data_IF_128816626711
#
_entry.id   IF_128816626711
#
_cell.length_a   1.000
_cell.length_b   1.000
_cell.length_c   1.000
_cell.angle_alpha   90.00
_cell.angle_beta   90.00
_cell.angle_gamma   90.00
#
_symmetry.space_group_name_H-M   'P 1'
#
loop_
_entity.id
_entity.type
_entity.pdbx_description
1 polymer ?
#
# COMPACT_ATOMS: atom_id res chain seq x y z
N UNK A 1 5.57 35.10 -3.77
CA UNK A 1 4.62 34.84 -4.94
C UNK A 1 3.41 33.49 -4.26
N UNK A 2 2.64 33.41 -3.54
CA UNK A 2 1.11 32.35 -3.70
C UNK A 2 1.41 31.43 -4.43
N UNK A 3 1.33 30.66 -3.30
CA UNK A 3 1.74 29.03 -4.10
C UNK A 3 0.04 28.36 -4.70
N UNK A 4 0.10 27.83 -5.74
CA UNK A 4 -1.49 26.67 -5.84
C UNK A 4 -0.82 25.63 -5.89
N UNK A 5 -1.48 24.58 -4.80
CA UNK A 5 -1.13 23.27 -4.39
C UNK A 5 -2.96 22.54 -4.97
N UNK A 6 -1.97 21.24 -5.13
CA UNK A 6 -3.78 19.86 -4.97
C UNK A 6 -3.08 19.47 -3.86
N UNK A 7 -4.06 19.08 -2.72
CA UNK A 7 -4.15 18.35 -1.17
C UNK A 7 -5.39 17.48 -1.73
N UNK A 8 -4.85 15.80 -1.56
CA UNK A 8 -5.44 14.97 -1.21
C UNK A 8 -5.96 14.46 0.24
N UNK A 9 -7.02 14.53 0.20
CA UNK A 9 -7.27 14.10 1.92
C UNK A 9 -7.22 15.35 3.08
N UNK A 10 -7.07 15.08 4.11
CA UNK A 10 -6.36 16.16 5.28
C UNK A 10 -7.55 16.91 5.53
N UNK A 11 -9.10 16.73 4.88
CA UNK A 11 -10.31 17.46 5.06
C UNK A 11 -11.02 17.09 6.23
N UNK A 12 -10.85 15.91 6.72
CA UNK A 12 -10.93 15.78 8.74
C UNK A 12 -10.48 16.43 9.70
N UNK A 13 -10.80 16.98 10.87
CA UNK A 13 -10.51 17.78 11.92
C UNK A 13 -8.83 17.28 12.00
N UNK A 14 -8.71 16.13 11.86
CA UNK A 14 -6.94 15.81 12.05
C UNK A 14 -6.29 16.25 10.93
N UNK A 15 -6.44 16.04 10.02
CA UNK A 15 -5.79 16.61 8.81
C UNK A 15 -5.82 18.25 8.64
N UNK A 16 -7.01 18.66 8.64
CA UNK A 16 -7.55 20.33 8.89
C UNK A 16 -6.08 21.25 9.62
N UNK A 17 -6.25 20.16 11.02
CA UNK A 17 -5.33 21.06 12.01
C UNK A 17 -3.13 20.70 11.81
N UNK A 18 -3.39 19.25 11.04
CA UNK A 18 -2.12 19.18 10.24
C UNK A 18 -1.34 20.26 9.36
N UNK A 19 -2.65 20.13 8.47
CA UNK A 19 -2.23 21.51 7.48
C UNK A 19 -2.08 22.90 8.01
N UNK A 20 -3.06 23.12 9.22
CA UNK A 20 -2.69 24.58 9.40
C UNK A 20 -1.23 25.04 10.01
N UNK A 21 -0.51 23.77 10.50
CA UNK A 21 0.38 23.73 11.43
C UNK A 21 2.00 24.05 10.19
N UNK A 22 1.17 22.77 8.67
CA UNK A 22 2.20 22.60 7.82
C UNK A 22 2.57 24.05 6.91
N UNK A 23 0.91 24.91 6.58
CA UNK A 23 1.33 25.92 6.07
C UNK A 23 1.62 27.21 6.61
N UNK A 24 2.19 27.04 8.13
CA UNK A 24 2.24 28.52 8.74
C UNK A 24 3.36 29.17 8.06
N UNK A 25 3.33 30.20 7.55
CA UNK A 25 4.48 30.99 7.26
C UNK A 25 4.94 30.31 6.06
N UNK A 26 3.92 29.85 5.44
CA UNK A 26 4.23 29.42 3.47
C UNK A 26 2.48 30.27 3.18
N UNK A 27 3.02 31.43 1.88
CA UNK A 27 2.12 31.17 1.10
C UNK A 27 1.16 30.67 0.19
N UNK A 28 0.06 30.19 0.57
CA UNK A 28 -0.92 29.67 -0.19
C UNK A 28 -2.14 30.08 -0.83
N UNK A 29 -1.65 30.31 -1.74
CA UNK A 29 -2.97 31.00 -3.32
C UNK A 29 -4.04 30.29 -3.19
N UNK A 30 -4.43 29.29 -4.23
CA UNK A 30 -5.37 28.37 -4.23
C UNK A 30 -4.86 27.15 -3.94
N UNK A 31 -5.87 26.25 -3.27
CA UNK A 31 -5.53 24.82 -3.19
C UNK A 31 -6.73 24.30 -3.11
N UNK A 32 -6.26 22.89 -3.94
CA UNK A 32 -7.73 22.30 -4.71
C UNK A 32 -7.43 21.13 -3.36
N UNK A 33 -8.47 20.56 -3.26
CA UNK A 33 -8.97 19.75 -1.97
C UNK A 33 -9.69 18.86 -2.44
N UNK A 34 -9.13 17.68 -2.87
CA UNK A 34 -9.78 16.05 -3.22
C UNK A 34 -10.20 15.69 -2.36
N UNK A 35 -11.14 15.37 -1.81
CA UNK A 35 -12.10 14.57 -0.75
C UNK A 35 -13.95 14.25 -0.93
N UNK A 36 -13.80 14.00 0.26
CA UNK A 36 -15.55 13.17 0.05
C UNK A 36 -16.56 14.41 0.83
N UNK A 37 -15.81 15.20 2.09
CA UNK A 37 -16.06 16.12 2.23
C UNK A 37 -16.25 17.75 1.96
N UNK A 38 -17.28 18.25 1.49
CA UNK A 38 -16.70 19.80 1.40
C UNK A 38 -16.56 20.45 2.77
N UNK A 39 -17.09 20.79 3.47
CA UNK A 39 -17.42 21.42 4.77
C UNK A 39 -16.68 21.57 5.65
N UNK A 40 -16.00 20.22 5.47
CA UNK A 40 -14.38 20.34 6.47
C UNK A 40 -13.50 20.55 5.31
N UNK A 41 -13.46 20.04 4.24
CA UNK A 41 -12.45 21.16 2.79
C UNK A 41 -12.48 22.85 3.02
N UNK A 42 -13.43 23.38 3.82
CA UNK A 42 -13.41 25.11 3.79
C UNK A 42 -12.72 24.97 4.73
N UNK A 43 -12.27 24.23 6.13
CA UNK A 43 -11.55 24.68 7.02
C UNK A 43 -9.57 24.66 6.31
N UNK A 44 -9.42 24.26 5.67
CA UNK A 44 -8.01 24.06 4.77
C UNK A 44 -7.82 25.71 4.46
N UNK A 45 -6.26 26.10 5.61
CA UNK A 45 -5.94 27.29 5.64
C UNK A 45 -5.38 27.26 3.89
N UNK A 46 -6.16 28.51 3.34
CA UNK A 46 -5.44 28.92 1.51
C UNK A 46 -6.38 30.25 1.61
N UNK A 47 -5.64 31.05 0.57
CA UNK A 47 -6.65 32.20 0.38
C UNK A 47 -7.60 31.81 -0.53
N UNK A 48 -7.72 30.96 -1.46
CA UNK A 48 -8.75 30.46 -2.11
C UNK A 48 -8.81 29.00 -1.86
N UNK A 49 -10.39 27.99 -2.18
CA UNK A 49 -10.12 26.76 -1.68
C UNK A 49 -11.64 26.38 -2.82
N UNK A 50 -11.11 25.16 -3.23
CA UNK A 50 -11.75 24.88 -4.42
C UNK A 50 -11.76 23.12 -4.35
N UNK A 51 -13.28 23.01 -4.07
CA UNK A 51 -13.09 21.62 -3.82
C UNK A 51 -13.49 20.29 -4.89
N UNK A 52 -12.77 19.31 -4.81
CA UNK A 52 -12.71 18.40 -5.89
C UNK A 52 -13.44 17.09 -5.23
N UNK A 53 -14.46 16.82 -5.53
CA UNK A 53 -15.67 15.53 -5.03
C UNK A 53 -15.92 14.72 -6.02
N UNK A 54 -16.54 13.71 -5.72
CA UNK A 54 -16.76 12.30 -6.31
C UNK A 54 -16.94 12.52 -7.96
N UNK A 55 -18.15 14.11 -8.20
CA UNK A 55 -19.00 14.54 -8.93
C UNK A 55 -18.28 15.61 -9.93
N UNK A 56 -17.63 16.01 -9.50
CA UNK A 56 -16.35 17.43 -9.83
C UNK A 56 -16.41 16.86 -11.53
N UNK A 57 -15.89 15.53 -12.37
CA UNK A 57 -15.83 15.74 -13.34
C UNK A 57 -17.42 15.86 -14.23
N UNK A 58 -18.71 15.81 -13.51
CA UNK A 58 -19.77 16.23 -14.58
C UNK A 58 -20.53 17.27 -14.75
N UNK A 59 -19.44 18.16 -13.89
CA UNK A 59 -19.87 20.15 -13.87
C UNK A 59 -18.92 20.45 -14.90
N UNK A 60 -17.57 19.58 -15.74
CA UNK A 60 -16.62 20.45 -16.43
C UNK A 60 -17.30 20.85 -17.42
N UNK A 61 -17.18 22.37 -18.11
CA UNK A 61 -16.98 22.57 -19.47
C UNK A 61 -15.89 22.31 -20.52
N UNK A 62 -16.26 20.87 -20.97
CA UNK A 62 -14.96 20.27 -21.45
C UNK A 62 -14.80 21.03 -22.72
N UNK A 63 -14.98 21.81 -23.77
CA UNK A 63 -15.11 22.93 -24.66
C UNK A 63 -13.90 23.31 -24.48
N UNK A 64 -13.70 23.99 -23.23
CA UNK A 64 -12.88 25.31 -22.17
C UNK A 64 -11.70 24.09 -22.09
N UNK A 65 -11.41 23.09 -22.49
CA UNK A 65 -10.72 22.11 -22.14
C UNK A 65 -9.49 21.83 -23.29
N UNK A 66 -8.09 22.29 -23.46
CA UNK A 66 -7.32 21.75 -24.61
C UNK A 66 -7.98 20.27 -25.09
N UNK A 67 -7.63 19.63 -25.53
CA UNK A 67 -7.76 18.13 -26.45
C UNK A 67 -6.46 17.62 -25.57
N UNK A 68 -6.48 16.29 -25.16
CA UNK A 68 -4.85 15.24 -25.55
C UNK A 68 -4.36 14.68 -26.80
N UNK A 69 -3.43 15.17 -26.38
CA UNK A 69 -2.28 15.11 -27.25
C UNK A 69 -1.84 13.71 -27.68
N UNK A 70 -1.16 12.99 -28.85
CA UNK A 70 -0.11 11.98 -28.45
C UNK A 70 0.64 11.78 -27.39
N UNK A 71 1.93 12.63 -27.53
CA UNK A 71 2.80 12.91 -26.64
C UNK A 71 2.91 12.72 -24.95
N UNK A 72 1.72 13.62 -24.80
CA UNK A 72 0.75 13.59 -23.22
C UNK A 72 0.08 11.71 -22.91
N UNK A 73 -0.68 11.32 -24.31
CA UNK A 73 -1.44 10.02 -23.99
C UNK A 73 0.60 9.20 -23.83
N UNK A 74 1.15 8.97 -25.07
CA UNK A 74 2.13 7.87 -24.58
C UNK A 74 2.93 7.68 -23.29
N UNK A 75 3.51 9.00 -22.83
CA UNK A 75 4.05 9.13 -21.46
C UNK A 75 3.29 8.57 -20.30
N UNK A 76 2.19 8.82 -20.67
CA UNK A 76 1.45 8.29 -19.41
C UNK A 76 0.70 6.90 -19.61
N UNK A 77 1.37 6.38 -20.59
CA UNK A 77 0.95 4.88 -20.36
C UNK A 77 1.09 3.89 -19.16
N UNK A 78 2.40 3.98 -18.67
CA UNK A 78 2.75 3.11 -17.47
C UNK A 78 1.66 3.68 -16.09
N UNK A 79 1.11 4.75 -16.41
CA UNK A 79 0.28 4.99 -15.04
C UNK A 79 -1.09 4.92 -15.84
N UNK A 80 -1.78 5.02 -17.03
CA UNK A 80 -2.61 4.10 -17.58
C UNK A 80 -2.89 2.35 -16.99
N UNK A 81 -2.10 2.15 -17.30
CA UNK A 81 -2.18 0.29 -16.72
C UNK A 81 -2.94 0.49 -15.72
N UNK A 82 -1.73 0.88 -14.78
CA UNK A 82 -2.12 0.66 -12.95
C UNK A 82 -3.25 1.41 -12.61
N UNK A 83 -3.63 2.48 -13.10
CA UNK A 83 -5.31 3.12 -13.13
C UNK A 83 -5.92 2.18 -13.47
N UNK A 84 -6.13 1.62 -14.65
CA UNK A 84 -7.31 1.00 -15.51
C UNK A 84 -7.17 0.18 -13.99
N UNK A 85 -6.41 -1.08 -13.73
CA UNK A 85 -6.19 -1.81 -12.19
C UNK A 85 -6.92 -1.26 -11.47
N UNK A 86 -6.95 -0.40 -10.99
CA UNK A 86 -7.29 0.29 -9.78
C UNK A 86 -8.69 0.78 -9.60
N UNK A 87 -9.04 0.81 -11.24
CA UNK A 87 -10.62 0.76 -11.12
C UNK A 87 -11.58 -0.49 -10.56
N UNK A 88 -10.90 -1.16 -10.53
CA UNK A 88 -11.58 -2.79 -10.33
C UNK A 88 -11.75 -3.01 -8.70
N UNK A 89 -11.06 -1.97 -7.76
CA UNK A 89 -11.69 -1.49 -6.78
C UNK A 89 -13.37 -0.91 -6.58
N UNK A 90 -13.28 -0.06 -8.06
CA UNK A 90 -14.61 0.69 -7.35
C UNK A 90 -16.03 -0.03 -8.42
N UNK A 91 -15.57 -1.32 -8.30
CA UNK A 91 -16.27 -2.09 -8.50
C UNK A 91 -17.40 -3.12 -7.51
N UNK A 92 -18.40 -2.47 -7.04
CA UNK A 92 -18.84 -2.49 -5.82
C UNK A 92 -20.53 -3.15 -6.62
N UNK A 93 -21.04 -3.57 -5.09
CA UNK A 93 -22.45 -3.81 -5.99
C UNK A 93 -23.07 -4.52 -7.03
N UNK A 94 -21.75 -5.31 -7.80
CA UNK A 94 -22.55 -6.20 -8.82
C UNK A 94 -22.24 -4.84 -10.08
N UNK A 95 -21.75 -3.83 -9.93
CA UNK A 95 -21.36 -2.84 -11.14
C UNK A 95 -19.81 -3.33 -11.30
N UNK A 96 -19.77 -3.65 -12.80
CA UNK A 96 -18.68 -4.09 -13.26
C UNK A 96 -18.22 -2.88 -14.59
N UNK A 97 -17.53 -2.80 -14.82
CA UNK A 97 -16.44 -1.32 -15.56
C UNK A 97 -16.05 -1.84 -16.67
N UNK A 98 -16.60 -2.04 -18.07
CA UNK A 98 -16.09 -2.42 -19.14
C UNK A 98 -14.88 -1.67 -19.50
N UNK A 99 -13.52 -2.29 -19.90
CA UNK A 99 -12.39 -1.45 -20.74
C UNK A 99 -12.50 -0.19 -20.84
N UNK A 100 -13.78 -0.39 -22.21
CA UNK A 100 -13.82 1.42 -22.73
C UNK A 100 -14.44 2.05 -21.73
N UNK A 101 -15.19 1.91 -21.04
CA UNK A 101 -15.32 2.74 -19.44
C UNK A 101 -14.56 3.30 -18.68
N UNK A 102 -13.50 1.77 -18.32
CA UNK A 102 -12.55 2.41 -17.94
C UNK A 102 -11.15 3.48 -18.17
N UNK A 103 -11.45 3.21 -19.91
CA UNK A 103 -10.20 3.89 -20.33
C UNK A 103 -10.83 5.31 -21.22
N UNK A 104 -12.41 5.69 -20.88
CA UNK A 104 -12.75 7.15 -21.02
C UNK A 104 -12.73 7.80 -19.40
N UNK A 105 -12.75 7.57 -18.81
CA UNK A 105 -12.66 7.65 -17.35
C UNK A 105 -11.45 7.77 -17.06
N UNK A 106 -10.61 7.50 -17.39
CA UNK A 106 -9.07 7.18 -17.17
C UNK A 106 -8.60 9.14 -17.98
N UNK A 107 -9.16 8.87 -19.10
CA UNK A 107 -9.19 9.90 -20.45
C UNK A 107 -9.27 11.01 -19.80
N UNK A 108 -10.53 11.29 -19.11
CA UNK A 108 -11.16 12.39 -18.68
C UNK A 108 -10.75 12.94 -17.65
N UNK A 109 -10.05 11.91 -16.53
CA UNK A 109 -9.38 12.43 -15.84
C UNK A 109 -8.07 13.23 -16.28
N UNK A 110 -7.19 12.38 -17.14
CA UNK A 110 -5.48 12.86 -17.50
C UNK A 110 -6.25 14.14 -18.16
N UNK A 111 -7.36 14.20 -19.20
CA UNK A 111 -7.10 15.93 -19.57
C UNK A 111 -7.74 16.63 -18.66
N UNK A 112 -8.58 16.60 -17.41
CA UNK A 112 -8.79 17.48 -16.63
C UNK A 112 -7.48 17.83 -15.61
N UNK A 113 -6.70 16.87 -15.36
CA UNK A 113 -5.95 17.42 -14.19
C UNK A 113 -4.48 17.97 -15.14
N UNK A 114 -4.11 17.46 -16.10
CA UNK A 114 -3.49 18.22 -17.29
C UNK A 114 -3.48 19.75 -17.93
N UNK A 115 -5.02 20.02 -17.74
CA UNK A 115 -5.54 21.27 -18.33
C UNK A 115 -5.44 22.45 -16.56
N UNK A 116 -5.42 21.50 -15.61
CA UNK A 116 -6.03 22.50 -14.09
C UNK A 116 -4.49 22.59 -13.92
N UNK A 117 -3.52 22.03 -13.99
CA UNK A 117 -1.57 22.43 -13.84
C UNK A 117 -1.64 23.12 -14.72
N UNK A 118 -1.81 23.16 -15.69
CA UNK A 118 -0.82 24.59 -16.80
C UNK A 118 -2.04 25.50 -16.75
N UNK A 119 -3.42 25.65 -15.91
CA UNK A 119 -3.96 26.86 -16.16
C UNK A 119 -3.08 27.70 -14.74
N UNK A 120 -3.37 26.40 -13.95
CA UNK A 120 -3.43 27.47 -12.68
C UNK A 120 -1.69 27.40 -11.90
N UNK A 121 -1.34 26.71 -12.65
CA UNK A 121 0.29 26.78 -12.37
C UNK A 121 0.74 25.77 -11.20
N UNK A 122 -0.36 24.78 -11.07
CA UNK A 122 0.24 24.20 -9.83
C UNK A 122 1.53 23.30 -9.46
N UNK A 123 1.93 23.69 -7.87
CA UNK A 123 3.36 23.74 -7.48
C UNK A 123 3.81 22.67 -6.79
N UNK A 124 2.75 22.06 -6.18
CA UNK A 124 2.48 20.89 -5.15
C UNK A 124 2.04 19.76 -5.32
N UNK A 125 2.05 18.76 -5.19
CA UNK A 125 0.85 17.47 -4.86
C UNK A 125 1.24 16.90 -3.64
N UNK A 126 0.39 17.17 -2.48
CA UNK A 126 0.14 16.82 -1.17
C UNK A 126 -1.05 15.54 -1.02
N UNK A 127 -0.17 14.65 -0.64
CA UNK A 127 -1.80 13.38 -0.33
C UNK A 127 -1.46 12.70 1.30
N UNK A 128 -2.35 12.86 1.97
CA UNK A 128 -2.64 12.09 2.99
C UNK A 128 -2.05 10.76 3.22
N UNK A 129 -2.24 9.96 2.19
CA UNK A 129 -2.15 8.85 2.02
C UNK A 129 -1.32 8.35 0.72
N UNK A 130 -0.66 6.94 0.42
CA UNK A 130 -0.62 6.73 -1.11
C UNK A 130 -1.75 6.91 -2.13
N UNK A 131 -1.08 6.99 -3.29
CA UNK A 131 -2.12 7.37 -4.47
C UNK A 131 -2.83 6.04 -4.75
N UNK A 132 -4.01 5.51 -4.71
CA UNK A 132 -4.73 4.59 -4.95
C UNK A 132 -5.78 4.44 -5.77
N UNK A 133 -6.52 5.46 -5.76
CA UNK A 133 -7.99 5.82 -6.65
C UNK A 133 -7.20 6.82 -7.87
N UNK A 134 -8.20 6.23 -9.04
CA UNK A 134 -7.74 6.56 -10.15
C UNK A 134 -7.48 8.08 -10.38
N UNK A 135 -8.12 9.25 -10.04
CA UNK A 135 -7.97 10.39 -10.15
C UNK A 135 -6.38 10.97 -8.87
N UNK A 136 -6.48 10.44 -8.13
CA UNK A 136 -5.63 10.67 -7.52
C UNK A 136 -3.99 10.33 -8.65
N UNK A 137 -3.94 8.76 -8.88
CA UNK A 137 -2.91 8.43 -9.06
C UNK A 137 -2.57 8.51 -10.89
N UNK A 138 -3.94 9.33 -11.01
CA UNK A 138 -3.69 9.99 -12.62
C UNK A 138 -2.81 10.84 -12.53
N UNK A 139 -3.32 11.97 -11.23
CA UNK A 139 -2.54 13.07 -11.42
C UNK A 139 -1.42 12.99 -10.52
N UNK A 140 -0.70 11.97 -9.33
CA UNK A 140 0.45 11.68 -8.96
C UNK A 140 1.14 11.65 -10.71
N UNK A 141 0.88 10.55 -11.23
CA UNK A 141 1.37 10.62 -12.67
C UNK A 141 2.25 11.89 -13.42
N UNK A 142 0.74 12.48 -13.88
CA UNK A 142 1.17 13.86 -14.10
C UNK A 142 1.84 14.62 -13.57
N UNK A 143 1.90 14.56 -12.36
CA UNK A 143 3.20 15.72 -11.16
C UNK A 143 4.58 14.96 -11.89
N UNK A 144 4.80 13.51 -11.16
CA UNK A 144 5.97 13.11 -11.93
C UNK A 144 6.34 13.39 -13.05
N UNK A 145 5.39 13.13 -14.32
CA UNK A 145 5.86 13.85 -15.76
C UNK A 145 6.67 14.92 -15.54
N UNK A 146 5.65 15.99 -15.39
CA UNK A 146 5.89 17.65 -15.26
C UNK A 146 7.07 18.07 -14.04
N UNK A 147 7.55 16.99 -13.15
CA UNK A 147 8.38 17.60 -12.13
C UNK A 147 8.09 18.33 -11.30
N UNK A 148 6.31 18.51 -11.09
CA UNK A 148 6.24 19.13 -10.06
C UNK A 148 6.37 18.10 -8.36
N UNK A 149 6.83 18.77 -7.35
CA UNK A 149 6.77 18.11 -6.46
C UNK A 149 5.89 17.66 -5.85
N UNK A 150 6.16 16.02 -5.17
CA UNK A 150 4.46 15.50 -4.90
C UNK A 150 5.26 14.62 -3.25
N UNK A 151 4.87 15.33 -2.31
CA UNK A 151 4.24 14.63 -0.96
C UNK A 151 3.36 13.43 -0.72
N UNK A 152 3.94 12.26 -0.42
CA UNK A 152 2.86 11.34 -0.01
C UNK A 152 3.32 10.75 1.69
N UNK A 153 2.20 10.97 2.31
CA UNK A 153 2.13 10.27 3.63
C UNK A 153 2.00 8.81 3.40
N UNK A 154 2.95 7.85 4.17
CA UNK A 154 2.75 5.93 4.00
C UNK A 154 2.73 5.84 5.65
N UNK A 155 1.87 5.07 5.66
CA UNK A 155 1.68 4.38 7.26
C UNK A 155 2.95 3.19 7.16
N UNK A 156 3.50 3.39 8.34
CA UNK A 156 4.72 1.97 8.38
C UNK A 156 4.42 0.81 8.97
N UNK A 157 3.25 0.35 8.75
CA UNK A 157 2.74 -0.56 9.03
C UNK A 157 3.79 -1.83 8.79
N UNK A 158 3.76 -2.69 9.84
CA UNK A 158 3.27 -3.01 11.24
C UNK A 158 3.14 -2.04 12.39
N UNK A 159 4.64 -1.05 11.73
CA UNK A 159 4.90 -0.26 12.90
C UNK A 159 3.67 0.61 13.60
N UNK A 160 3.18 1.27 14.85
CA UNK A 160 2.37 1.89 15.44
C UNK A 160 2.94 3.17 15.36
N UNK A 161 1.77 4.12 15.06
CA UNK A 161 2.07 5.28 15.33
C UNK A 161 3.45 5.87 14.05
N UNK A 162 3.38 4.87 13.19
CA UNK A 162 5.26 5.59 12.38
C UNK A 162 4.49 6.10 11.05
N UNK A 163 5.16 7.13 10.70
CA UNK A 163 4.65 8.10 9.16
C UNK A 163 5.90 8.25 8.43
N UNK A 164 5.74 7.44 7.19
CA UNK A 164 7.16 8.24 6.12
C UNK A 164 6.53 9.85 5.14
N UNK A 165 7.29 10.12 5.19
CA UNK A 165 7.02 11.29 3.85
C UNK A 165 8.02 11.24 2.86
N UNK A 166 7.73 10.67 1.76
CA UNK A 166 8.03 10.70 0.71
C UNK A 166 7.92 11.36 -0.75
N UNK A 167 8.56 11.35 -1.93
CA UNK A 167 8.18 11.84 -2.97
C UNK A 167 7.88 10.52 -4.04
N UNK A 168 7.96 9.49 -3.95
CA UNK A 168 7.66 8.23 -4.93
C UNK A 168 7.40 7.05 -4.30
N UNK A 169 6.55 6.53 -4.73
CA UNK A 169 5.77 5.19 -4.60
C UNK A 169 7.10 3.98 -4.96
N UNK A 170 7.86 4.01 -5.75
CA UNK A 170 8.36 2.65 -6.37
C UNK A 170 9.77 3.26 -5.29
N UNK A 171 10.17 4.71 -4.97
CA UNK A 171 11.19 4.49 -3.73
C UNK A 171 10.80 5.19 -2.47
N UNK A 172 9.96 4.20 -1.57
CA UNK A 172 9.40 5.07 -0.82
C UNK A 172 10.35 5.04 0.66
N UNK A 173 11.50 4.86 0.80
CA UNK A 173 12.69 4.84 1.82
C UNK A 173 13.89 5.42 1.10
N UNK A 174 13.82 6.20 0.18
CA UNK A 174 15.18 6.71 -0.21
C UNK A 174 15.92 7.56 1.11
N UNK A 175 14.97 7.96 1.92
CA UNK A 175 15.64 9.04 3.31
C UNK A 175 16.50 7.89 4.45
N UNK A 176 15.72 6.73 4.18
CA UNK A 176 15.97 5.54 5.10
C UNK A 176 17.23 4.76 4.77
N UNK A 177 17.10 4.13 3.40
CA UNK A 177 18.42 4.12 2.64
C UNK A 177 19.33 5.16 2.85
N UNK A 178 19.28 6.30 2.63
CA UNK A 178 20.57 7.22 2.83
C UNK A 178 21.28 7.05 4.31
N UNK A 179 20.08 7.13 5.50
CA UNK A 179 20.96 6.90 6.58
C UNK A 179 21.29 5.29 6.90
N UNK A 180 20.68 4.87 6.41
CA UNK A 180 21.50 3.00 6.70
C UNK A 180 23.23 3.22 6.36
N UNK A 181 23.07 3.69 5.35
CA UNK A 181 24.20 3.80 4.55
C UNK A 181 25.61 4.25 5.23
N UNK A 182 25.11 5.53 6.08
CA UNK A 182 25.97 6.26 6.91
C UNK A 182 26.90 5.88 7.39
N UNK A 183 27.55 6.34 7.91
CA UNK A 183 28.56 5.37 8.85
C UNK A 183 27.99 5.76 10.14
N UNK A 184 27.76 4.61 11.80
CA UNK A 184 27.84 4.62 12.36
C UNK A 184 28.30 5.82 13.29
N UNK A 185 27.37 6.20 14.42
CA UNK A 185 28.51 7.52 14.94
C UNK A 185 29.02 6.73 16.12
N UNK A 186 29.00 5.43 16.53
CA UNK A 186 29.19 5.13 17.56
C UNK A 186 28.44 3.31 17.72
N UNK A 187 29.04 2.38 18.23
CA UNK A 187 28.25 1.35 18.60
C UNK A 187 27.60 1.21 20.30
N UNK A 188 27.73 2.98 20.47
CA UNK A 188 27.01 2.58 21.66
C UNK A 188 25.61 3.35 21.08
N UNK A 189 25.31 3.51 19.93
CA UNK A 189 23.68 4.33 19.23
C UNK A 189 23.03 3.35 19.30
N UNK A 190 23.43 1.61 19.30
CA UNK A 190 22.57 1.03 18.84
C UNK A 190 22.53 0.18 20.37
N UNK A 191 23.33 0.74 21.24
CA UNK A 191 22.90 0.41 22.45
C UNK A 191 21.20 1.17 23.55
N UNK A 192 21.56 2.44 23.11
CA UNK A 192 20.15 2.97 23.15
C UNK A 192 18.96 1.79 23.16
N UNK A 193 18.07 2.48 24.15
CA UNK A 193 17.01 2.03 24.20
C UNK A 193 15.90 2.67 22.85
N UNK A 194 15.18 1.89 22.27
CA UNK A 194 14.16 2.13 21.21
C UNK A 194 13.16 3.22 22.18
N UNK A 195 12.11 4.17 21.56
CA UNK A 195 11.01 4.79 21.32
C UNK A 195 10.14 3.47 22.03
N UNK A 196 9.40 3.60 22.94
CA UNK A 196 8.38 2.65 23.63
C UNK A 196 7.65 2.25 22.89
N UNK A 197 7.08 2.65 21.20
CA UNK A 197 6.47 1.84 20.60
C UNK A 197 6.85 1.44 19.97
N UNK A 198 8.50 1.33 19.37
CA UNK A 198 9.23 0.68 19.02
C UNK A 198 9.85 -0.86 19.53
N UNK A 199 10.01 -0.10 20.63
CA UNK A 199 10.33 -1.65 21.72
C UNK A 199 9.47 -2.52 21.97
N UNK A 200 8.57 -1.69 22.53
CA UNK A 200 6.83 -3.08 22.37
C UNK A 200 6.95 -3.77 20.95
N UNK A 201 6.97 -3.59 20.02
CA UNK A 201 7.00 -4.06 18.51
C UNK A 201 8.08 -4.48 18.78
N UNK A 202 9.38 -4.63 18.49
CA UNK A 202 10.68 -5.20 18.97
C UNK A 202 10.38 -6.21 20.00
N UNK A 203 9.81 -5.93 20.48
CA UNK A 203 9.93 -7.22 21.69
C UNK A 203 8.84 -8.19 21.32
N UNK A 204 7.82 -7.81 20.70
CA UNK A 204 6.55 -8.14 20.70
C UNK A 204 6.77 -9.42 19.80
N UNK A 205 8.17 -9.13 18.28
CA UNK A 205 8.29 -10.09 17.58
C UNK A 205 9.42 -10.83 17.78
N UNK A 206 10.60 -10.48 18.94
CA UNK A 206 11.75 -11.67 19.33
C UNK A 206 10.95 -12.15 20.34
N UNK A 207 10.36 -12.26 21.32
CA UNK A 207 9.50 -12.84 22.41
C UNK A 207 9.35 -14.37 21.88
N UNK A 208 9.93 -15.22 22.14
CA UNK A 208 9.54 -16.73 21.68
C UNK A 208 8.10 -16.92 22.25
N UNK A 209 7.42 -16.24 23.43
CA UNK A 209 5.97 -16.73 23.91
C UNK A 209 5.10 -16.40 22.99
N UNK A 210 5.64 -16.13 21.26
CA UNK A 210 4.64 -15.71 20.42
C UNK A 210 3.49 -14.84 20.59
N UNK A 211 2.81 -14.20 20.49
CA UNK A 211 1.62 -13.17 20.50
C UNK A 211 0.66 -13.87 19.21
N UNK A 212 0.55 -14.63 18.73
CA UNK A 212 -0.18 -14.99 18.11
C UNK A 212 -2.02 -14.87 18.39
N UNK A 213 -1.74 -14.37 19.51
CA UNK A 213 -3.29 -14.55 20.52
C UNK A 213 -3.73 -13.08 21.15
N UNK A 214 -2.40 -12.16 21.11
CA UNK A 214 -2.77 -10.92 21.67
C UNK A 214 -3.12 -9.77 20.61
N UNK A 215 -3.14 -9.76 19.51
CA UNK A 215 -3.61 -8.54 19.04
C UNK A 215 -4.11 -8.82 17.71
N UNK A 216 -5.49 -9.27 17.81
CA UNK A 216 -5.75 -9.07 16.66
C UNK A 216 -5.55 -7.77 15.65
N UNK A 217 -5.14 -7.67 14.35
CA UNK A 217 -5.05 -6.59 13.54
C UNK A 217 -6.07 -5.93 13.82
N UNK A 218 -5.68 -4.39 13.72
CA UNK A 218 -7.20 -3.79 13.96
C UNK A 218 -8.11 -3.79 12.92
N UNK A 219 -7.54 -3.94 11.18
CA UNK A 219 -8.67 -4.62 10.64
C UNK A 219 -9.26 -5.44 11.02
N UNK A 220 -9.39 -6.71 12.07
CA UNK A 220 -10.29 -7.41 12.74
C UNK A 220 -11.45 -6.85 13.02
N UNK A 221 -11.11 -5.42 13.84
CA UNK A 221 -12.06 -4.61 14.31
C UNK A 221 -13.21 -3.70 12.94
N UNK A 222 -12.61 -3.59 11.91
CA UNK A 222 -13.49 -3.15 10.65
C UNK A 222 -14.91 -4.06 10.65
N UNK A 223 -16.06 -3.23 10.54
CA UNK A 223 -17.30 -3.72 10.22
C UNK A 223 -17.38 -4.53 9.21
N UNK A 224 -17.81 -6.03 9.56
CA UNK A 224 -18.03 -6.85 7.76
C UNK A 224 -18.74 -5.85 7.04
N UNK A 225 -18.92 -5.77 5.62
CA UNK A 225 -19.38 -5.08 4.76
C UNK A 225 -20.61 -5.75 4.58
N UNK A 226 -21.28 -4.82 5.06
CA UNK A 226 -23.04 -4.84 5.14
C UNK A 226 -23.47 -5.45 3.87
N UNK A 227 -24.13 -6.40 3.78
CA UNK A 227 -24.55 -7.06 2.58
C UNK A 227 -25.78 -6.11 1.56
N UNK A 228 -25.57 -5.62 0.85
CA UNK A 228 -26.01 -4.77 -0.20
C UNK A 228 -27.68 -4.72 -0.16
N UNK A 229 -28.18 -5.50 0.29
CA UNK A 229 -29.52 -5.48 1.17
C UNK A 229 -29.94 -4.17 1.61
N UNK A 230 -28.68 -3.37 2.11
CA UNK A 230 -29.51 -2.03 2.78
C UNK A 230 -29.66 -1.12 1.71
N UNK A 231 -29.35 -0.83 0.87
CA UNK A 231 -29.98 0.12 -0.38
C UNK A 231 -30.98 -0.05 -0.85
N UNK A 232 -31.70 1.04 -0.86
CA UNK A 232 -33.50 1.61 -1.64
C UNK A 232 -33.51 0.33 -3.06
N UNK A 233 -34.80 -0.53 -2.56
CA UNK A 233 -35.25 -1.31 -3.45
C UNK A 233 -35.58 -0.56 -5.19
N UNK A 234 -35.70 0.81 -4.75
CA UNK A 234 -36.73 1.95 -5.66
C UNK A 234 -35.59 2.02 -6.74
N UNK A 235 -34.53 1.65 -6.60
CA UNK A 235 -32.96 1.87 -7.61
C UNK A 235 -33.62 0.94 -8.66
N UNK A 236 -33.68 1.62 -9.95
CA UNK A 236 -33.83 1.08 -11.98
C UNK A 236 -32.62 -0.11 -11.46
N UNK A 237 -32.82 -1.60 -11.85
CA UNK A 237 -32.08 -2.21 -11.65
C UNK A 237 -31.39 -2.92 -10.52
N UNK A 238 -32.11 -2.68 -9.35
CA UNK A 238 -31.62 -3.23 -7.94
C UNK A 238 -31.66 -4.55 -8.31
N UNK A 239 -33.49 -5.29 -8.85
CA UNK A 239 -32.52 -6.99 -9.06
C UNK A 239 -31.59 -7.64 -9.91
N UNK A 240 -31.54 -7.06 -11.45
CA UNK A 240 -30.71 -6.96 -11.81
C UNK A 240 -29.11 -7.48 -11.16
N UNK A 241 -28.63 -6.19 -10.72
CA UNK A 241 -27.28 -6.28 -9.11
C UNK A 241 -27.64 -7.57 -8.30
N UNK A 242 -28.29 -7.67 -7.59
CA UNK A 242 -28.46 -8.79 -6.78
C UNK A 242 -28.53 -9.85 -7.32
N UNK A 243 -29.22 -10.27 -8.60
CA UNK A 243 -28.70 -11.47 -9.38
C UNK A 243 -27.25 -11.81 -9.43
N UNK A 244 -26.88 -10.32 -10.01
CA UNK A 244 -24.84 -11.21 -10.73
C UNK A 244 -24.79 -11.20 -9.30
N UNK A 245 -25.09 -10.13 -8.21
CA UNK A 245 -23.90 -10.26 -6.49
C UNK A 245 -24.57 -11.71 -5.89
N UNK A 246 -25.43 -12.40 -6.42
CA UNK A 246 -25.92 -14.07 -6.23
C UNK A 246 -24.71 -15.11 -7.09
N UNK A 247 -25.05 -14.60 -8.61
CA UNK A 247 -24.35 -15.42 -9.36
C UNK A 247 -22.74 -15.49 -9.34
N UNK A 248 -22.25 -14.29 -8.54
CA UNK A 248 -20.79 -13.87 -7.95
C UNK A 248 -20.36 -14.99 -7.00
N UNK A 249 -21.10 -14.89 -5.93
CA UNK A 249 -20.98 -15.18 -4.74
C UNK A 249 -21.15 -17.28 -4.79
N UNK A 250 -21.95 -17.51 -5.89
CA UNK A 250 -21.86 -19.31 -6.38
C UNK A 250 -20.25 -19.01 -6.91
N UNK A 251 -19.70 -18.34 -7.87
CA UNK A 251 -18.59 -18.34 -8.68
C UNK A 251 -17.52 -18.76 -7.59
N UNK A 252 -17.47 -17.65 -6.55
CA UNK A 252 -16.68 -17.19 -5.50
C UNK A 252 -16.27 -18.92 -4.92
N UNK A 253 -17.30 -19.32 -4.27
CA UNK A 253 -17.79 -20.41 -3.73
C UNK A 253 -17.00 -21.46 -4.12
N UNK A 254 -16.62 -22.16 -5.57
CA UNK A 254 -16.30 -22.73 -6.30
C UNK A 254 -14.94 -22.51 -6.22
N UNK A 255 -14.56 -21.30 -6.95
CA UNK A 255 -12.80 -20.60 -6.24
C UNK A 255 -12.18 -20.93 -5.19
N UNK A 256 -13.01 -20.58 -3.87
CA UNK A 256 -12.40 -20.95 -2.71
C UNK A 256 -12.40 -22.10 -2.45
N UNK A 257 -13.68 -23.26 -2.89
CA UNK A 257 -13.50 -24.87 -2.45
C UNK A 257 -12.30 -25.48 -3.18
N UNK A 258 -11.94 -24.62 -4.37
CA UNK A 258 -10.39 -25.01 -5.21
C UNK A 258 -9.57 -25.25 -4.12
N UNK A 259 -9.25 -23.83 -3.51
CA UNK A 259 -7.74 -23.62 -2.50
C UNK A 259 -8.25 -24.60 -1.22
N UNK A 260 -9.29 -24.58 -0.92
CA UNK A 260 -9.40 -25.27 0.27
C UNK A 260 -9.17 -26.66 0.28
N UNK A 261 -9.88 -27.56 -0.96
CA UNK A 261 -9.47 -28.90 -1.16
C UNK A 261 -7.88 -29.52 -1.57
N UNK A 262 -7.04 -28.44 -2.10
CA UNK A 262 -5.90 -28.71 -2.59
C UNK A 262 -4.90 -27.96 -1.07
N UNK A 263 -5.36 -27.43 -0.47
CA UNK A 263 -4.25 -27.25 0.89
C UNK A 263 -4.57 -28.23 1.92
N UNK A 264 -3.31 -28.80 2.37
CA UNK A 264 -2.61 -29.86 3.04
C UNK A 264 -1.95 -29.00 4.17
N UNK A 265 -1.83 -29.69 5.27
CA UNK A 265 -1.38 -29.25 6.31
C UNK A 265 0.46 -29.04 5.85
N UNK A 266 1.15 -28.25 6.16
CA UNK A 266 2.63 -28.34 5.92
C UNK A 266 3.43 -29.58 6.75
N UNK A 267 4.22 -29.52 5.91
CA UNK A 267 5.83 -31.18 6.40
C UNK A 267 6.90 -29.84 6.67
N UNK A 268 6.37 -29.34 7.86
CA UNK A 268 7.51 -28.64 8.77
C UNK A 268 8.99 -28.93 8.78
N UNK A 269 9.74 -30.09 8.45
CA UNK A 269 10.71 -30.94 8.12
C UNK A 269 11.04 -30.29 7.37
N UNK A 270 10.60 -30.11 6.03
CA UNK A 270 10.95 -29.95 4.77
C UNK A 270 11.30 -28.82 4.63
N UNK A 271 12.60 -28.34 3.46
CA UNK A 271 13.28 -27.18 3.34
C UNK A 271 12.36 -26.00 2.06
N UNK A 272 11.73 -24.96 2.85
CA UNK A 272 10.36 -24.56 1.92
C UNK A 272 10.54 -23.14 1.72
N UNK A 273 10.20 -22.24 1.31
CA UNK A 273 10.08 -21.04 1.20
C UNK A 273 8.40 -20.48 1.18
N UNK A 274 7.63 -19.70 2.33
CA UNK A 274 6.78 -19.45 2.59
C UNK A 274 6.32 -18.12 1.78
N UNK A 275 5.54 -18.22 1.05
CA UNK A 275 4.37 -17.32 0.13
C UNK A 275 3.49 -16.97 0.65
N UNK A 276 3.41 -15.66 1.12
CA UNK A 276 2.04 -14.84 1.89
C UNK A 276 1.61 -14.20 0.80
N UNK A 277 0.14 -14.69 0.26
CA UNK A 277 -0.45 -13.95 -0.41
C UNK A 277 -1.12 -12.61 0.13
N UNK A 278 -1.34 -11.12 -0.60
CA UNK A 278 -2.09 -10.73 -0.26
C UNK A 278 -3.52 -10.79 -0.14
N UNK A 279 -4.10 -9.92 0.84
CA UNK A 279 -5.18 -9.65 -0.13
C UNK A 279 -5.79 -8.73 -1.07
N UNK A 280 -6.36 -8.91 -2.35
CA UNK A 280 -6.65 -7.92 -3.21
C UNK A 280 -8.62 -8.00 -3.18
N UNK A 281 -8.48 -6.43 -4.07
CA UNK A 281 -7.56 -5.59 -4.40
C UNK A 281 -7.58 -4.54 -3.14
N UNK A 282 -6.28 -4.37 -3.22
CA UNK A 282 -5.73 -3.60 -1.98
C UNK A 282 -4.40 -2.86 -2.12
N UNK A 283 -4.31 -1.50 -1.74
CA UNK A 283 -3.05 -0.71 -2.39
C UNK A 283 -1.92 -1.56 -2.03
N UNK A 284 -1.60 -2.01 -0.99
CA UNK A 284 -0.40 -3.00 -1.03
C UNK A 284 0.03 -3.73 -2.15
N UNK A 285 -1.05 -4.13 -2.71
CA UNK A 285 -0.91 -4.60 -4.41
C UNK A 285 -1.20 -3.91 -5.38
N UNK A 286 -1.92 -3.09 -5.51
CA UNK A 286 -2.09 -2.20 -6.40
C UNK A 286 -2.35 -0.45 -6.19
N UNK A 287 -0.92 0.25 -6.09
CA UNK A 287 -0.02 0.17 -6.71
C UNK A 287 1.18 -0.18 -6.22
N UNK A 288 1.43 -0.80 -4.85
CA UNK A 288 2.40 -0.65 -4.38
C UNK A 288 3.34 -2.29 -4.74
N UNK A 289 2.74 -2.79 -5.29
CA UNK A 289 2.94 -4.53 -5.77
C UNK A 289 3.92 -4.20 -7.53
N UNK A 290 3.44 -3.20 -8.13
CA UNK A 290 4.11 -2.56 -9.47
C UNK A 290 3.71 -4.18 -9.91
N UNK A 291 4.54 -4.43 -10.98
CA UNK A 291 4.26 -5.82 -11.64
C UNK A 291 3.53 -6.87 -10.98
N UNK A 292 4.17 -6.94 -9.78
CA UNK A 292 3.60 -8.35 -9.17
C UNK A 292 2.28 -8.40 -8.39
N UNK A 293 1.36 -7.14 -8.87
CA UNK A 293 0.11 -7.20 -8.47
C UNK A 293 -0.52 -8.42 -8.50
N UNK A 294 -0.07 -9.16 -10.06
CA UNK A 294 -0.58 -10.37 -10.13
C UNK A 294 -0.04 -11.20 -9.78
N UNK A 295 -0.04 -11.98 -8.65
CA UNK A 295 0.65 -12.86 -7.13
C UNK A 295 1.28 -14.12 -7.61
N UNK A 296 0.84 -14.80 -8.74
CA UNK A 296 1.52 -15.73 -9.76
C UNK A 296 2.28 -15.79 -10.11
N UNK A 297 2.85 -14.31 -10.36
CA UNK A 297 4.12 -14.21 -11.28
C UNK A 297 5.08 -14.64 -9.92
N UNK A 298 4.85 -14.17 -8.76
CA UNK A 298 5.82 -14.41 -7.67
C UNK A 298 6.41 -16.15 -7.66
N UNK A 299 5.31 -16.68 -7.56
CA UNK A 299 5.04 -17.99 -6.92
C UNK A 299 5.72 -18.78 -8.46
N UNK A 300 5.56 -18.57 -9.78
CA UNK A 300 6.23 -18.98 -10.87
C UNK A 300 7.55 -18.64 -11.00
N UNK A 301 8.21 -17.45 -10.68
CA UNK A 301 9.38 -17.70 -10.58
C UNK A 301 10.30 -17.93 -9.71
N UNK A 302 10.23 -18.32 -8.52
CA UNK A 302 10.20 -19.02 -7.32
C UNK A 302 10.37 -20.34 -7.79
N UNK A 303 9.47 -20.80 -8.30
CA UNK A 303 9.11 -22.49 -8.67
C UNK A 303 10.24 -22.70 -10.00
N UNK A 304 10.43 -21.43 -10.70
CA UNK A 304 11.38 -21.57 -12.06
C UNK A 304 13.10 -22.14 -11.39
N UNK A 305 13.26 -21.34 -9.99
CA UNK A 305 14.55 -21.25 -9.79
C UNK A 305 15.18 -21.69 -8.15
N UNK A 306 13.79 -22.35 -7.45
CA UNK A 306 13.85 -23.26 -6.35
C UNK A 306 14.78 -24.84 -6.85
N UNK A 307 15.64 -25.54 -5.52
CA UNK A 307 16.14 -26.85 -6.46
C UNK A 307 15.16 -27.35 -5.74
N UNK A 308 14.82 -28.26 -6.55
CA UNK A 308 13.94 -29.90 -6.23
C UNK A 308 13.40 -29.84 -5.04
N UNK A 309 14.25 -30.25 -4.25
CA UNK A 309 14.24 -30.14 -2.61
C UNK A 309 13.52 -29.47 -2.33
N UNK A 310 13.43 -28.30 -2.32
CA UNK A 310 12.55 -27.07 -1.80
C UNK A 310 11.13 -26.67 -1.98
N UNK A 311 10.72 -26.58 -1.47
CA UNK A 311 9.25 -26.39 -1.35
C UNK A 311 8.73 -24.76 -1.30
N UNK A 312 7.59 -24.51 -2.47
CA UNK A 312 7.13 -23.40 -1.93
C UNK A 312 5.96 -23.39 -1.18
N UNK A 313 5.68 -22.85 -0.11
CA UNK A 313 4.41 -22.86 0.79
C UNK A 313 3.47 -22.22 0.55
N UNK A 314 2.26 -21.61 0.04
CA UNK A 314 1.88 -20.67 -0.59
C UNK A 314 0.58 -20.65 0.43
N UNK A 315 0.44 -19.99 0.88
CA UNK A 315 -0.71 -19.27 1.99
C UNK A 315 -1.80 -18.14 1.50
N UNK A 316 -3.18 -18.25 1.58
CA UNK A 316 -4.27 -17.40 1.07
C UNK A 316 -4.04 -16.11 2.19
N UNK A 317 -4.21 -15.13 1.98
CA UNK A 317 -4.66 -14.00 3.00
C UNK A 317 -6.10 -14.81 3.78
N UNK A 318 -6.05 -14.98 5.06
CA UNK A 318 -7.26 -15.61 6.24
C UNK A 318 -8.49 -14.46 4.99
N UNK A 319 -8.32 -13.20 5.38
CA UNK A 319 -9.72 -12.30 5.21
C UNK A 319 -9.70 -11.99 3.84
N UNK A 320 -9.34 -12.10 2.68
CA UNK A 320 -9.76 -12.72 0.92
C UNK A 320 -10.93 -13.05 1.10
N UNK A 321 -11.43 -14.32 1.79
CA UNK A 321 -12.84 -14.86 1.64
C UNK A 321 -13.92 -13.98 2.44
N UNK A 322 -13.40 -13.45 3.41
CA UNK A 322 -14.23 -12.53 4.00
C UNK A 322 -14.83 -11.20 3.94
N UNK A 323 -13.29 -10.58 3.53
CA UNK A 323 -14.08 -8.87 2.89
C UNK A 323 -14.37 -9.18 1.36
N UNK A 324 -13.71 -10.35 0.48
CA UNK A 324 -14.46 -10.50 -0.87
C UNK A 324 -14.93 -11.33 -1.45
N UNK A 325 -16.31 -11.86 -0.46
CA UNK A 325 -16.97 -13.11 -0.79
C UNK A 325 -17.39 -13.29 -1.92
N UNK A 326 -17.24 -12.35 -3.32
CA UNK A 326 -17.05 -12.85 -4.11
C UNK A 326 -16.69 -13.32 -5.01
N UNK A 327 -15.31 -13.15 -4.53
CA UNK A 327 -14.44 -13.69 -5.11
C UNK A 327 -13.78 -12.73 -6.30
N UNK A 328 -13.54 -11.73 -5.95
CA UNK A 328 -12.97 -10.91 -6.69
C UNK A 328 -11.28 -10.97 -6.36
N UNK A 329 -10.83 -10.26 -7.64
CA UNK A 329 -8.85 -10.82 -7.78
C UNK A 329 -8.80 -12.57 -7.38
N UNK A 330 -9.65 -13.41 -8.03
CA UNK A 330 -9.41 -14.62 -7.46
C UNK A 330 -10.02 -15.24 -8.35
N UNK A 331 -9.54 -16.71 -8.97
CA UNK A 331 -10.62 -17.35 -10.23
C UNK A 331 -9.63 -18.47 -10.10
N UNK A 332 -10.31 -19.34 -10.68
CA UNK A 332 -10.59 -21.13 -11.02
C UNK A 332 -8.98 -20.75 -11.80
N UNK A 333 -8.88 -19.85 -12.54
CA UNK A 333 -7.17 -19.86 -13.54
C UNK A 333 -5.94 -19.79 -12.39
N UNK A 334 -6.45 -18.63 -11.77
CA UNK A 334 -5.49 -18.06 -10.90
C UNK A 334 -4.56 -19.14 -9.50
N UNK A 335 -5.92 -20.08 -9.00
CA UNK A 335 -5.40 -21.06 -8.28
C UNK A 335 -4.77 -22.54 -9.34
N UNK A 336 -5.47 -22.38 -10.34
CA UNK A 336 -4.54 -23.96 -11.49
C UNK A 336 -3.67 -23.48 -11.66
N UNK A 337 -3.15 -21.91 -11.73
CA UNK A 337 -1.87 -21.77 -12.28
C UNK A 337 -0.60 -21.93 -11.18
N UNK A 338 -1.12 -21.39 -9.85
CA UNK A 338 -0.16 -21.96 -8.95
C UNK A 338 -0.26 -23.26 -8.59
N UNK A 339 -1.68 -24.09 -8.49
CA UNK A 339 -0.72 -25.50 -8.31
C UNK A 339 0.11 -26.43 -9.60
N UNK A 340 0.26 -25.71 -10.75
CA UNK A 340 0.69 -25.95 -11.72
C UNK A 340 2.18 -26.22 -11.63
N UNK A 341 2.50 -24.88 -10.68
CA UNK A 341 4.19 -24.75 -10.39
C UNK A 341 4.76 -25.91 -9.50
N UNK A 342 5.82 -26.60 -9.89
CA UNK A 342 6.15 -28.14 -9.59
C UNK A 342 5.91 -28.12 -7.71
N UNK A 343 6.76 -27.36 -7.62
CA UNK A 343 7.26 -27.47 -6.17
C UNK A 343 5.98 -26.18 -5.31
N UNK A 344 5.03 -25.97 -5.45
CA UNK A 344 4.11 -25.25 -5.04
C UNK A 344 3.23 -26.51 -3.85
N UNK A 345 2.75 -25.68 -2.87
CA UNK A 345 2.07 -26.82 -2.07
C UNK A 345 0.63 -25.80 -1.70
N UNK A 346 -0.20 -25.31 -1.50
CA UNK A 346 -0.77 -24.67 -0.78
C UNK A 346 -0.78 -25.06 1.02
N UNK A 347 -1.44 -24.35 1.57
CA UNK A 347 -1.48 -24.35 3.11
C UNK A 347 -2.80 -23.90 3.86
N UNK A 348 -3.11 -24.59 4.78
CA UNK A 348 -4.48 -24.19 5.35
C UNK A 348 -4.40 -22.64 5.98
N UNK A 349 -5.91 -21.42 5.15
CA UNK A 349 -6.15 -20.70 5.78
C UNK A 349 -5.80 -20.48 7.12
N UNK A 350 -5.86 -20.82 7.94
CA UNK A 350 -6.22 -20.66 9.31
C UNK A 350 -4.63 -21.22 9.98
N UNK A 351 -3.76 -21.94 9.29
CA UNK A 351 -2.78 -22.47 9.19
C UNK A 351 -1.77 -21.13 10.17
N UNK A 352 -1.27 -21.24 11.14
CA UNK A 352 -0.44 -20.34 11.68
C UNK A 352 0.84 -19.87 10.80
N UNK A 353 0.96 -18.37 10.49
CA UNK A 353 1.67 -17.77 10.04
C UNK A 353 2.87 -17.88 10.74
N UNK A 354 2.99 -17.47 12.13
CA UNK A 354 4.27 -17.54 12.83
C UNK A 354 4.87 -18.99 12.78
N UNK A 355 4.30 -20.30 12.78
CA UNK A 355 4.43 -21.49 12.59
C UNK A 355 4.85 -21.80 11.24
N UNK A 356 5.02 -21.06 10.13
CA UNK A 356 5.42 -20.88 9.01
C UNK A 356 6.50 -20.41 8.99
N UNK A 357 6.78 -19.30 9.42
CA UNK A 357 8.05 -18.03 9.67
C UNK A 357 9.16 -19.40 10.01
N UNK A 358 8.84 -19.39 11.50
CA UNK A 358 9.73 -20.14 11.80
C UNK A 358 10.60 -21.08 11.50
N UNK A 359 9.88 -22.29 10.86
CA UNK A 359 10.02 -23.12 9.93
C UNK A 359 10.96 -23.31 8.41
N UNK A 360 10.29 -21.75 7.88
CA UNK A 360 11.06 -21.73 6.50
C UNK A 360 12.10 -21.17 6.27
N UNK A 361 12.78 -20.82 5.40
CA UNK A 361 14.00 -20.41 4.48
C UNK A 361 14.30 -19.16 4.58
N UNK A 362 12.64 -18.95 4.45
CA UNK A 362 12.41 -17.02 3.83
C UNK A 362 10.82 -17.13 3.69
N UNK A 363 10.80 -16.16 3.89
CA UNK A 363 9.23 -15.59 3.75
C UNK A 363 9.43 -14.43 2.16
N UNK A 364 8.95 -15.16 0.68
CA UNK A 364 8.45 -14.38 -0.07
C UNK A 364 6.99 -13.64 0.11
N UNK A 365 7.28 -12.56 -0.69
CA UNK A 365 5.61 -11.40 -1.01
C UNK A 365 5.76 -10.36 -1.55
N UNK A 366 4.53 -9.74 -2.07
CA UNK A 366 4.97 -8.62 -2.95
C UNK A 366 5.32 -7.45 -1.89
N UNK A 367 4.28 -7.13 -0.42
CA UNK A 367 5.10 -6.34 0.01
C UNK A 367 4.51 -6.22 1.51
N UNK A 368 4.24 -7.70 1.94
CA UNK A 368 3.33 -8.26 3.34
C UNK A 368 4.12 -7.89 4.91
N UNK A 369 3.49 -7.59 5.51
CA UNK A 369 4.35 -7.24 7.01
C UNK A 369 4.49 -8.70 7.30
N UNK A 370 4.24 -9.51 6.80
CA UNK A 370 4.49 -11.38 7.30
C UNK A 370 6.01 -11.33 6.88
N UNK A 371 6.81 -10.98 5.64
CA UNK A 371 7.97 -10.41 5.65
C UNK A 371 8.99 -9.92 6.18
N UNK A 372 8.25 -8.83 6.73
CA UNK A 372 8.87 -7.78 7.61
C UNK A 372 8.97 -8.81 9.30
N UNK A 373 7.73 -9.06 9.61
CA UNK A 373 8.14 -9.74 10.78
C UNK A 373 8.61 -11.02 10.73
N UNK A 374 9.22 -11.32 10.06
CA UNK A 374 10.00 -12.70 9.30
C UNK A 374 11.50 -12.35 9.68
N UNK A 375 12.12 -11.15 9.75
CA UNK A 375 12.74 -10.17 9.47
C UNK A 375 13.34 -10.88 11.48
N UNK A 376 12.89 -10.01 12.33
CA UNK A 376 12.72 -10.37 13.54
C UNK A 376 13.24 -11.57 14.56
N UNK A 377 12.72 -12.60 13.66
CA UNK A 377 12.92 -14.16 13.51
C UNK A 377 14.06 -15.04 13.00
N UNK A 378 15.09 -13.84 12.49
CA UNK A 378 15.91 -14.88 11.80
C UNK A 378 16.02 -15.11 10.47
N UNK A 379 14.71 -14.89 9.90
CA UNK A 379 14.26 -15.13 8.47
C UNK A 379 14.57 -14.15 7.23
N UNK A 380 15.01 -14.23 6.15
CA UNK A 380 15.24 -12.94 5.30
C UNK A 380 13.77 -13.36 4.37
N UNK A 381 13.76 -12.06 4.42
CA UNK A 381 12.64 -11.74 3.06
C UNK A 381 12.74 -11.54 2.03
N UNK A 382 11.81 -11.90 0.72
CA UNK A 382 11.86 -11.81 -0.67
C UNK A 382 10.95 -10.86 -0.74
N UNK A 383 11.60 -9.78 -1.31
CA UNK A 383 10.38 -8.83 -1.54
C UNK A 383 10.19 -8.11 -2.92
N UNK A 384 9.04 -8.32 -3.58
CA UNK A 384 8.66 -7.89 -4.92
C UNK A 384 7.64 -6.38 -5.01
N UNK A 385 7.64 -6.04 -4.14
CA UNK A 385 7.01 -4.68 -4.01
C UNK A 385 7.43 -3.78 -3.48
N UNK A 386 6.97 -2.26 -3.01
CA UNK A 386 7.52 -1.19 -2.84
C UNK A 386 6.94 -0.76 -0.97
N UNK A 387 7.46 -0.84 -0.49
CA UNK A 387 7.47 -0.60 1.25
C UNK A 387 8.64 0.19 1.70
N UNK A 388 8.63 0.62 2.67
CA UNK A 388 10.12 1.20 3.59
C UNK A 388 10.60 0.29 3.90
N UNK A 389 9.81 -0.79 4.35
CA UNK A 389 11.12 -2.09 5.01
C UNK A 389 11.88 -2.98 3.51
N UNK A 390 11.49 -2.88 2.68
CA UNK A 390 12.66 -2.89 1.35
C UNK A 390 14.03 -2.93 2.01
N UNK A 391 14.37 -1.76 2.35
CA UNK A 391 15.58 -1.18 3.27
C UNK A 391 15.92 -1.98 4.57
N UNK A 392 15.14 -3.04 5.07
CA UNK A 392 15.61 -3.61 6.41
C UNK A 392 16.94 -4.90 6.08
N UNK A 393 18.09 -4.99 7.03
CA UNK A 393 19.04 -6.12 6.84
C UNK A 393 18.01 -7.39 6.42
N UNK A 394 18.45 -7.96 5.78
CA UNK A 394 18.05 -9.14 5.47
C UNK A 394 16.55 -9.89 4.35
N UNK A 395 16.33 -8.37 3.97
CA UNK A 395 15.50 -7.92 3.08
C UNK A 395 16.21 -8.47 1.44
N UNK A 396 15.48 -9.35 0.40
CA UNK A 396 16.13 -9.32 -0.95
C UNK A 396 14.74 -8.73 -1.68
N UNK A 397 15.42 -7.28 -2.64
CA UNK A 397 14.59 -6.92 -3.13
C UNK A 397 14.07 -7.39 -4.47
N UNK A 398 13.67 -7.81 -5.21
CA UNK A 398 13.53 -8.48 -6.44
C UNK A 398 12.69 -7.65 -7.64
N UNK A 399 13.60 -7.57 -8.69
CA UNK A 399 12.80 -6.80 -9.77
C UNK A 399 12.84 -7.50 -11.64
N UNK A 400 14.28 -8.27 -11.16
CA UNK A 400 14.61 -9.01 -12.42
C UNK A 400 14.53 -10.54 -11.59
N UNK A 401 14.87 -11.63 -13.02
CA UNK A 401 15.15 -12.86 -12.34
C UNK A 401 16.86 -13.01 -12.11
N UNK A 402 17.49 -12.74 -12.23
CA UNK A 402 18.54 -12.14 -11.54
C UNK A 402 18.67 -12.00 -10.18
N UNK A 403 17.89 -10.61 -9.69
CA UNK A 403 18.02 -10.77 -8.48
C UNK A 403 17.55 -12.04 -7.70
N UNK A 404 16.17 -12.55 -8.00
CA UNK A 404 15.75 -13.77 -7.78
C UNK A 404 16.68 -15.14 -7.41
N UNK A 405 17.30 -14.95 -8.51
CA UNK A 405 18.40 -16.25 -8.57
C UNK A 405 19.64 -15.69 -7.53
N UNK A 406 20.26 -14.33 -7.18
CA UNK A 406 20.80 -14.31 -6.59
C UNK A 406 20.19 -14.20 -5.14
N UNK A 407 19.16 -13.98 -4.59
CA UNK A 407 18.47 -14.11 -3.50
C UNK A 407 18.35 -15.54 -2.86
N UNK A 408 18.24 -16.49 -3.50
CA UNK A 408 17.80 -17.65 -2.97
C UNK A 408 19.14 -17.90 -3.15
N UNK A 409 20.35 -17.70 -3.62
CA UNK A 409 21.82 -18.25 -3.28
C UNK A 409 22.24 -17.90 -2.07
N UNK A 410 21.73 -16.98 -1.65
CA UNK A 410 22.33 -16.16 -0.73
C UNK A 410 21.60 -17.12 1.02
N UNK A 411 20.11 -16.71 0.27
CA UNK A 411 19.40 -17.50 1.72
C UNK A 411 19.36 -19.33 1.30
N UNK A 412 19.60 -19.83 0.74
CA UNK A 412 19.89 -21.45 0.42
C UNK A 412 21.12 -21.97 0.45
N UNK A 413 22.06 -20.80 -0.03
CA UNK A 413 23.42 -21.64 0.03
C UNK A 413 24.33 -21.03 1.32
N UNK A 414 24.41 -19.82 1.19
CA UNK A 414 25.02 -18.87 2.30
C UNK A 414 24.11 -18.76 3.84
N UNK A 415 23.19 -19.23 3.86
CA UNK A 415 22.27 -19.10 5.01
C UNK A 415 22.53 -17.51 5.57
N UNK A 416 22.30 -16.48 4.77
CA UNK A 416 22.07 -15.33 4.93
C UNK A 416 21.14 -15.26 5.47
N UNK A 417 21.14 -14.30 6.71
CA UNK A 417 20.54 -14.33 8.18
C UNK A 417 19.95 -13.31 9.14
N UNK A 418 18.96 -12.18 9.08
CA UNK A 418 19.02 -11.05 9.89
C UNK A 418 19.17 -11.47 11.47
N UNK A 419 20.22 -10.32 11.91
CA UNK A 419 20.37 -10.93 13.51
C UNK A 419 19.33 -9.84 14.18
N UNK A 420 18.47 -10.20 15.64
CA UNK A 420 17.96 -9.10 16.26
C UNK A 420 18.84 -7.63 16.56
N UNK A 421 20.12 -7.34 16.43
CA UNK A 421 20.71 -6.45 16.76
C UNK A 421 20.78 -5.76 15.14
N UNK A 422 20.83 -6.16 13.88
CA UNK A 422 20.25 -5.72 12.58
C UNK A 422 19.14 -4.88 12.71
N UNK A 423 18.01 -5.70 13.43
CA UNK A 423 16.47 -4.79 13.50
C UNK A 423 16.39 -3.89 14.22
N UNK A 424 17.11 -4.44 15.31
CA UNK A 424 17.29 -2.65 16.37
C UNK A 424 17.59 -2.01 15.85
N UNK A 425 18.69 -1.80 15.40
CA UNK A 425 19.67 -1.08 14.44
C UNK A 425 18.63 -0.10 13.57
N UNK A 426 17.81 -1.27 12.52
CA UNK A 426 16.78 -0.76 11.52
C UNK A 426 15.79 0.36 12.17
N UNK A 427 15.18 0.08 13.56
CA UNK A 427 14.15 0.58 14.15
C UNK A 427 15.35 1.93 14.57
N UNK A 428 16.23 1.85 15.10
CA UNK A 428 16.90 3.30 15.62
C UNK A 428 16.51 4.37 14.12
N UNK A 429 17.14 3.39 12.83
CA UNK A 429 17.18 4.60 11.73
C UNK A 429 15.95 4.70 11.41
N UNK A 430 14.65 4.05 11.29
CA UNK A 430 13.26 4.56 11.32
C UNK A 430 13.21 4.90 12.37
N UNK A 431 13.32 5.23 13.16
CA UNK A 431 12.81 6.80 14.11
C UNK A 431 13.43 7.69 13.97
N UNK A 432 14.47 7.99 13.57
CA UNK A 432 15.19 8.95 13.01
C UNK A 432 14.67 9.70 11.68
N UNK A 433 14.24 9.05 10.85
CA UNK A 433 13.30 9.06 9.56
C UNK A 433 11.86 9.71 9.55
N UNK A 434 11.42 8.86 10.40
CA UNK A 434 10.10 8.94 10.15
C UNK A 434 9.52 10.19 11.22
N UNK A 435 7.86 10.25 10.55
CA UNK A 435 7.31 11.07 11.64
C UNK A 435 6.80 10.04 12.80
N UNK A 436 6.55 10.53 14.00
CA UNK A 436 5.80 10.30 15.02
C UNK A 436 4.06 10.53 14.98
N UNK A 437 3.41 9.58 14.17
CA UNK A 437 2.13 10.01 14.02
C UNK A 437 1.61 9.51 12.95
N UNK A 438 0.01 10.33 12.95
CA UNK A 438 -0.74 9.18 11.15
C UNK A 438 -1.47 10.09 10.95
N UNK A 439 -1.93 10.14 9.68
CA UNK A 439 -2.79 10.82 8.59
C UNK A 439 -4.34 10.64 8.40
N UNK A 440 -4.31 8.96 8.79
CA UNK A 440 -5.71 8.62 8.23
C UNK A 440 -6.56 8.27 9.44
N UNK A 441 -7.91 8.41 10.22
CA UNK A 441 -8.30 7.96 10.80
C UNK A 441 -8.85 6.41 11.62
N UNK A 442 -8.56 6.06 10.13
CA UNK A 442 -8.24 4.44 10.43
C UNK A 442 -7.57 4.17 11.44
N UNK A 443 -6.15 4.36 11.43
CA UNK A 443 -5.19 3.95 12.62
C UNK A 443 -5.66 4.89 14.08
N UNK A 444 -6.48 5.52 13.78
CA UNK A 444 -7.04 6.02 15.72
C UNK A 444 -7.28 5.09 16.74
N UNK A 445 -7.58 3.82 15.94
CA UNK A 445 -7.89 3.33 17.02
C UNK A 445 -6.67 1.70 17.43
N UNK A 446 -5.40 2.40 16.72
CA UNK A 446 -4.50 1.38 17.11
C UNK A 446 -3.66 2.43 17.98
N UNK A 447 -3.71 3.59 17.80
CA UNK A 447 -2.40 5.05 18.41
C UNK A 447 -2.40 5.00 19.37
N UNK A 448 -1.52 5.17 20.24
CA UNK A 448 -1.68 6.09 21.89
C UNK A 448 -1.34 7.04 21.35
N UNK A 449 -1.42 8.24 20.48
CA UNK A 449 -1.58 9.79 20.66
C UNK A 449 -2.94 10.07 20.66
N UNK A 450 -2.91 11.06 20.85
CA UNK A 450 -4.14 12.38 21.01
C UNK A 450 -4.23 13.01 19.22
N UNK A 451 -5.03 12.68 18.62
CA UNK A 451 -5.41 14.10 17.47
C UNK A 451 -4.52 14.75 17.34
N UNK A 452 -4.85 15.69 18.59
CA UNK A 452 -3.76 17.37 18.62
C UNK A 452 -2.20 16.83 18.42
N UNK A 453 -1.80 15.71 19.51
CA UNK A 453 0.14 15.21 19.37
C UNK A 453 0.24 15.10 17.58
N UNK A 454 -0.78 14.06 17.10
CA UNK A 454 -0.23 13.04 15.95
C UNK A 454 -0.04 14.74 14.92
N UNK A 455 -1.56 15.40 14.90
CA UNK A 455 -1.69 16.71 13.93
C UNK A 455 -0.73 17.65 14.05
N UNK A 456 -0.05 18.37 15.36
CA UNK A 456 1.27 19.07 15.50
C UNK A 456 2.55 18.20 14.84
N UNK A 457 2.58 17.24 15.24
CA UNK A 457 4.32 16.67 14.98
C UNK A 457 4.11 16.51 13.66
N UNK A 458 2.95 15.44 12.29
CA UNK A 458 2.64 15.83 11.24
C UNK A 458 2.99 16.78 10.26
N UNK A 459 2.19 18.23 11.24
CA UNK A 459 2.46 19.58 10.48
C UNK A 459 3.13 20.04 10.66
N UNK A 460 4.42 19.69 11.28
CA UNK A 460 6.15 20.28 11.66
C UNK A 460 6.79 19.32 10.66
N UNK A 461 6.68 17.71 10.54
CA UNK A 461 7.28 17.53 9.26
C UNK A 461 6.53 17.45 8.22
N UNK A 462 5.68 17.86 7.63
CA UNK A 462 5.07 18.40 6.19
C UNK A 462 5.29 20.20 5.98
N UNK A 463 5.84 20.99 7.13
CA UNK A 463 5.91 22.13 6.51
C UNK A 463 8.04 22.09 6.61
N UNK A 464 8.41 21.34 7.34
CA UNK A 464 9.67 21.47 6.54
C UNK A 464 9.87 20.98 5.54
N UNK A 465 9.06 19.43 4.94
CA UNK A 465 8.99 18.94 3.50
C UNK A 465 8.93 19.50 2.52
N UNK A 466 7.80 20.69 2.68
CA UNK A 466 7.07 21.68 1.89
C UNK A 466 8.15 22.43 1.48
N UNK A 467 8.76 22.81 2.54
CA UNK A 467 10.29 24.19 2.57
C UNK A 467 11.45 23.16 1.73
N UNK A 468 11.34 21.71 1.80
CA UNK A 468 13.00 21.31 0.78
C UNK A 468 12.50 21.69 -0.57
N UNK A 469 11.21 20.64 -0.64
CA UNK A 469 10.86 20.83 -2.43
C UNK A 469 9.97 22.20 -2.73
N UNK A 470 9.70 22.80 -2.19
CA UNK A 470 9.47 24.45 -2.54
C UNK A 470 10.30 25.51 -2.22
N UNK A 471 11.45 26.22 -2.92
CA UNK A 471 12.12 26.81 -2.37
C UNK A 471 11.75 28.52 -2.68
N UNK A 472 11.99 29.25 -1.51
CA UNK A 472 11.72 30.58 -1.54
C UNK A 472 11.78 31.13 -3.23
#
# INVERSE_FOLDING_TARGET
>A
MSHNIIVRGFEDPLGTRALTRAFEGIDIGTCYIMGRNERDAAKVPAEKRIFWGPSALDHVDWNKLLPLDEELIEKMRPYEAVTLEIFTRLETDGRFLSYGARKREYLRLLRYWNALIERDHIRLFLSYTVPHFPPDYVLYGLCKLKNIPVILCSPGDPLQDVLFLHEDLEEPALALRARLAAPHKSSQDTAAPLPPHLESYFQSQTDDRSPEHTRKPWYHQMAFPKLPWSRSPLKKGFLQRQLRYISRLRGARKVFRLYDRAATPPDLSRRFIYVALHMQPECNTTPLAGAYANQELIVQMLGALVPDDVLIYVKEHPFQKFHHPDGKWRSLAFYRDLLAVRNARFVPRDFSTYTLIEHCKAVASASSTAGFEALFRGKPAIVFGHRFHCEAPGVFRVRTIDDCRAALRAILEQNVRPTRDDMRSFLHAVNEIAVYGYTDLVYRMATTLSDEQSAEQVGQALQAKIRSVMPR
#
